data_IF_080558446091
#
_entry.id   IF_080558446091
#
_cell.length_a   1.000
_cell.length_b   1.000
_cell.length_c   1.000
_cell.angle_alpha   90.00
_cell.angle_beta   90.00
_cell.angle_gamma   90.00
#
_symmetry.space_group_name_H-M   'P 1'
#
loop_
_entity.id
_entity.type
_entity.pdbx_description
1 polymer ?
#
# COMPACT_ATOMS: atom_id res chain seq x y z
N UNK A 1 -22.37 15.79 8.65
CA UNK A 1 -20.72 16.09 8.38
C UNK A 1 -20.65 17.07 9.79
N UNK A 2 -21.22 17.07 10.95
CA UNK A 2 -21.05 17.60 11.99
C UNK A 2 -20.66 17.70 13.43
N UNK A 3 -20.71 15.52 13.44
CA UNK A 3 -20.81 15.26 14.77
C UNK A 3 -18.72 14.54 15.11
N UNK A 4 -18.06 14.91 13.95
CA UNK A 4 -16.60 14.08 14.10
C UNK A 4 -15.92 15.23 14.62
N UNK A 5 -16.02 16.56 13.98
CA UNK A 5 -15.07 17.68 14.60
C UNK A 5 -15.57 18.32 15.82
N UNK A 6 -15.86 17.89 16.52
CA UNK A 6 -16.07 18.00 18.23
C UNK A 6 -15.31 17.39 19.44
N UNK A 7 -15.05 16.52 19.02
CA UNK A 7 -14.43 15.28 19.82
C UNK A 7 -13.00 15.54 20.18
N UNK A 8 -12.42 16.09 19.48
CA UNK A 8 -10.84 16.31 19.20
C UNK A 8 -10.27 17.54 19.68
N UNK A 9 -10.59 18.13 20.74
CA UNK A 9 -10.30 19.63 20.71
C UNK A 9 -9.31 19.77 22.15
N UNK A 10 -8.90 18.74 22.61
CA UNK A 10 -8.23 18.55 24.23
C UNK A 10 -7.85 17.27 24.28
N UNK A 11 -7.01 16.48 23.46
CA UNK A 11 -6.45 15.08 23.46
C UNK A 11 -5.08 15.80 22.77
N UNK A 12 -4.16 15.59 23.90
CA UNK A 12 -2.81 16.05 23.62
C UNK A 12 -2.11 14.44 23.42
N UNK A 13 -2.97 14.15 22.23
CA UNK A 13 -2.30 12.84 21.51
C UNK A 13 -0.99 13.53 21.27
N UNK A 14 0.36 12.76 21.49
CA UNK A 14 1.99 13.20 20.76
C UNK A 14 1.82 12.54 19.31
N UNK A 15 2.02 12.99 18.57
CA UNK A 15 2.36 12.75 17.59
C UNK A 15 3.37 11.99 16.86
N UNK A 16 4.51 12.01 17.29
CA UNK A 16 5.95 11.34 17.44
C UNK A 16 5.43 9.68 17.82
N UNK A 17 4.87 8.95 18.75
CA UNK A 17 4.72 7.74 18.95
C UNK A 17 4.02 6.92 17.87
N UNK A 18 3.13 7.73 16.87
CA UNK A 18 2.10 7.72 15.64
C UNK A 18 2.89 7.30 14.55
N UNK A 19 3.96 7.83 14.54
CA UNK A 19 4.80 8.39 13.34
C UNK A 19 5.57 7.12 13.46
N UNK A 20 6.45 6.44 14.87
CA UNK A 20 7.25 5.57 14.85
C UNK A 20 6.38 4.08 14.38
N UNK A 21 5.46 3.84 15.17
CA UNK A 21 4.32 2.80 15.21
C UNK A 21 4.46 2.79 13.33
N UNK A 22 3.88 3.87 12.72
CA UNK A 22 4.31 3.91 11.54
C UNK A 22 4.50 3.39 10.82
N UNK A 23 6.54 4.46 10.90
CA UNK A 23 7.25 3.76 9.96
C UNK A 23 7.52 2.11 10.62
N UNK A 24 7.40 1.55 11.87
CA UNK A 24 7.68 -0.13 11.99
C UNK A 24 6.64 -0.62 10.74
N UNK A 25 5.68 -0.45 11.17
CA UNK A 25 4.60 -0.87 10.04
C UNK A 25 5.00 -0.89 8.32
N UNK A 26 5.21 0.20 8.14
CA UNK A 26 5.39 0.72 6.73
C UNK A 26 6.64 -0.32 6.67
N UNK A 27 7.72 -0.45 7.21
CA UNK A 27 9.22 -1.30 6.51
C UNK A 27 8.46 -3.21 7.08
N UNK A 28 7.42 -3.56 7.60
CA UNK A 28 6.77 -4.62 7.64
C UNK A 28 6.09 -5.04 6.36
N UNK A 29 5.29 -3.77 5.39
CA UNK A 29 4.03 -3.64 4.55
C UNK A 29 5.46 -4.11 3.31
N UNK A 30 6.10 -3.44 3.46
CA UNK A 30 7.14 -2.57 2.26
C UNK A 30 8.20 -4.63 1.68
N UNK A 31 8.12 -5.39 3.01
CA UNK A 31 8.96 -6.45 2.74
C UNK A 31 8.06 -7.78 2.68
N UNK A 32 7.05 -8.03 2.94
CA UNK A 32 6.00 -8.76 2.80
C UNK A 32 5.12 -8.73 1.50
N UNK A 33 4.98 -7.28 0.83
CA UNK A 33 3.95 -7.37 0.08
C UNK A 33 4.50 -8.16 -1.23
N UNK A 34 6.01 -7.50 -1.69
CA UNK A 34 6.46 -8.62 -3.15
C UNK A 34 6.61 -9.73 -3.01
N UNK A 35 6.38 -10.67 -1.74
CA UNK A 35 7.12 -11.79 -1.21
C UNK A 35 5.76 -12.71 -1.52
N UNK A 36 4.58 -12.14 -0.97
CA UNK A 36 2.82 -12.32 -1.75
C UNK A 36 2.43 -12.33 -2.44
N UNK A 37 3.06 -11.12 -3.72
CA UNK A 37 2.83 -10.59 -4.80
C UNK A 37 3.05 -11.99 -5.45
N UNK A 38 4.39 -12.25 -5.53
CA UNK A 38 5.24 -13.28 -5.96
C UNK A 38 4.38 -14.62 -5.83
N UNK A 39 4.29 -14.62 -4.83
CA UNK A 39 3.51 -16.64 -4.95
C UNK A 39 2.24 -16.31 -5.74
N UNK A 40 1.30 -15.68 -4.91
CA UNK A 40 0.01 -15.57 -5.06
C UNK A 40 0.19 -15.17 -7.32
N UNK A 41 0.78 -14.69 -7.46
CA UNK A 41 0.66 -14.43 -8.93
C UNK A 41 1.18 -15.78 -9.63
N UNK A 42 2.27 -15.96 -9.34
CA UNK A 42 2.74 -18.26 -9.40
C UNK A 42 1.23 -19.03 -9.87
N UNK A 43 0.72 -18.85 -8.61
CA UNK A 43 -0.67 -19.26 -8.65
C UNK A 43 -1.59 -18.92 -9.39
N UNK A 44 -1.62 -17.83 -9.70
CA UNK A 44 -2.68 -17.18 -10.93
C UNK A 44 -2.53 -17.73 -12.10
N UNK A 45 -1.09 -17.72 -12.55
CA UNK A 45 -0.35 -17.76 -13.56
C UNK A 45 -0.96 -19.36 -14.40
N UNK A 46 -0.11 -20.13 -13.28
CA UNK A 46 -0.39 -21.63 -13.46
C UNK A 46 -1.68 -22.19 -13.56
N UNK A 47 -2.41 -21.13 -12.84
CA UNK A 47 -3.97 -22.18 -12.95
C UNK A 47 -4.92 -21.85 -13.89
N UNK A 48 -4.62 -20.65 -14.19
CA UNK A 48 -5.02 -20.12 -16.03
C UNK A 48 -4.57 -20.97 -16.99
N UNK A 49 -3.17 -21.45 -17.03
CA UNK A 49 -2.90 -22.00 -18.38
C UNK A 49 -2.93 -23.76 -18.55
N UNK A 50 -3.67 -23.85 -16.86
CA UNK A 50 -4.37 -25.17 -16.95
C UNK A 50 -5.07 -25.40 -18.51
N UNK A 51 -5.55 -24.34 -18.65
CA UNK A 51 -6.69 -24.76 -20.25
C UNK A 51 -6.29 -24.73 -21.63
N UNK A 52 -4.81 -24.10 -21.50
CA UNK A 52 -4.09 -24.55 -22.73
C UNK A 52 -3.44 -25.46 -22.78
N UNK A 53 -3.19 -26.40 -24.12
CA UNK A 53 -2.53 -27.76 -24.29
C UNK A 53 -0.97 -27.68 -24.06
N UNK A 54 -0.26 -27.18 -22.42
CA UNK A 54 1.14 -27.38 -22.99
C UNK A 54 1.39 -27.59 -21.62
N UNK A 55 1.10 -28.49 -20.35
CA UNK A 55 1.18 -28.86 -19.41
C UNK A 55 0.47 -29.99 -19.17
N UNK A 56 1.41 -31.39 -19.86
CA UNK A 56 0.74 -32.55 -19.31
C UNK A 56 1.67 -33.13 -18.30
N UNK A 57 2.26 -32.61 -17.80
CA UNK A 57 3.04 -33.19 -17.09
C UNK A 57 2.91 -32.61 -15.14
N UNK A 58 2.24 -31.60 -14.96
CA UNK A 58 2.05 -30.85 -13.33
C UNK A 58 1.34 -31.33 -12.49
N UNK A 59 1.11 -32.51 -11.60
CA UNK A 59 0.08 -32.96 -11.18
C UNK A 59 -0.55 -31.74 -9.74
N UNK A 60 0.60 -31.27 -9.23
CA UNK A 60 0.72 -30.24 -8.34
C UNK A 60 0.83 -28.44 -8.93
N UNK A 61 0.21 -27.61 -9.17
CA UNK A 61 0.40 -26.31 -9.06
C UNK A 61 1.44 -25.56 -8.18
N UNK A 62 0.85 -25.92 -6.79
CA UNK A 62 1.70 -25.19 -5.56
C UNK A 62 2.98 -25.71 -5.21
N UNK A 63 3.32 -26.94 -5.62
CA UNK A 63 4.57 -28.17 -5.67
C UNK A 63 5.83 -27.34 -6.31
N UNK A 64 5.25 -26.47 -7.78
CA UNK A 64 5.88 -26.05 -9.07
C UNK A 64 6.29 -24.69 -8.51
N UNK A 65 5.73 -23.79 -7.94
CA UNK A 65 5.88 -22.99 -7.62
C UNK A 65 6.87 -22.47 -6.37
N UNK A 66 6.68 -23.88 -5.16
CA UNK A 66 7.37 -24.25 -4.16
C UNK A 66 9.25 -24.26 -4.75
N UNK A 67 8.93 -25.12 -5.84
CA UNK A 67 10.54 -25.20 -6.70
C UNK A 67 10.82 -24.48 -7.75
N UNK A 68 10.17 -23.47 -7.62
CA UNK A 68 10.65 -22.70 -9.05
C UNK A 68 12.23 -22.30 -9.40
N UNK A 69 12.43 -21.92 -7.91
CA UNK A 69 13.64 -21.83 -7.99
C UNK A 69 15.13 -22.69 -7.90
N UNK A 70 14.93 -23.76 -8.22
CA UNK A 70 15.62 -24.91 -8.16
C UNK A 70 16.20 -25.15 -10.15
N UNK A 71 17.24 -25.30 -9.93
CA UNK A 71 18.82 -25.07 -10.71
C UNK A 71 18.03 -25.40 -12.34
N UNK A 72 16.47 -25.62 -13.33
CA UNK A 72 16.19 -26.63 -14.33
C UNK A 72 15.03 -25.69 -14.71
N UNK A 73 14.79 -24.59 -14.34
CA UNK A 73 13.39 -24.00 -14.56
C UNK A 73 13.30 -22.25 -14.72
N UNK A 74 14.77 -22.49 -14.91
CA UNK A 74 15.08 -20.42 -14.84
C UNK A 74 14.13 -20.07 -15.84
N UNK A 75 13.43 -20.23 -16.50
CA UNK A 75 12.56 -19.87 -18.16
C UNK A 75 11.23 -19.13 -17.67
N UNK A 76 10.65 -20.44 -16.50
CA UNK A 76 9.53 -19.67 -15.63
C UNK A 76 9.68 -18.61 -14.41
N UNK A 77 10.71 -19.32 -14.07
CA UNK A 77 11.08 -17.72 -13.23
C UNK A 77 11.11 -16.72 -13.95
N UNK A 78 11.83 -16.25 -14.78
CA UNK A 78 12.16 -15.20 -15.72
C UNK A 78 10.62 -14.86 -16.22
N UNK A 79 9.87 -15.58 -16.85
CA UNK A 79 8.10 -15.19 -17.07
C UNK A 79 7.79 -14.88 -15.64
N UNK A 80 8.05 -14.96 -14.36
CA UNK A 80 7.07 -14.90 -13.42
C UNK A 80 7.22 -13.43 -12.84
N UNK A 81 9.14 -13.26 -12.82
CA UNK A 81 9.72 -12.42 -12.34
C UNK A 81 9.14 -10.92 -13.27
N UNK A 82 9.59 -11.81 -14.81
CA UNK A 82 8.95 -10.37 -15.54
C UNK A 82 7.24 -9.73 -15.61
N UNK A 83 6.62 -10.46 -15.22
CA UNK A 83 4.87 -10.69 -14.96
C UNK A 83 4.46 -9.73 -13.92
N UNK A 84 5.45 -10.16 -12.68
CA UNK A 84 5.03 -8.88 -11.50
C UNK A 84 6.03 -7.65 -11.36
N UNK A 85 7.28 -7.93 -12.09
CA UNK A 85 7.81 -6.18 -12.18
C UNK A 85 7.09 -5.23 -13.18
N UNK A 86 6.20 -5.95 -14.26
CA UNK A 86 5.24 -5.41 -14.98
C UNK A 86 4.04 -4.70 -14.39
N UNK A 87 3.18 -5.35 -13.48
CA UNK A 87 2.28 -5.31 -12.56
C UNK A 87 2.99 -4.15 -11.75
N UNK A 88 3.70 -4.44 -11.05
CA UNK A 88 4.12 -3.26 -9.65
C UNK A 88 4.29 -1.93 -10.43
N UNK A 89 5.18 -1.94 -12.01
CA UNK A 89 5.38 -0.56 -12.49
C UNK A 89 3.92 -0.16 -12.63
N UNK A 90 2.85 -1.17 -12.97
CA UNK A 90 1.43 -0.51 -13.22
C UNK A 90 0.69 0.19 -11.77
N UNK A 91 0.96 -0.59 -10.73
CA UNK A 91 0.42 -0.77 -9.41
C UNK A 91 0.83 0.99 -9.09
N UNK A 92 2.51 1.32 -9.28
CA UNK A 92 3.18 2.60 -8.56
C UNK A 92 2.46 3.19 -9.53
N UNK A 93 2.05 3.35 -10.79
CA UNK A 93 1.69 4.48 -11.23
C UNK A 93 0.55 4.89 -10.95
N UNK A 94 -0.46 3.56 -11.05
CA UNK A 94 -1.96 3.71 -10.09
C UNK A 94 -1.90 4.73 -8.99
N UNK A 95 -1.17 4.09 -8.20
CA UNK A 95 -1.04 5.05 -6.86
C UNK A 95 -0.30 6.44 -7.09
N UNK A 96 0.78 6.77 -8.05
CA UNK A 96 1.45 7.93 -7.96
C UNK A 96 0.98 9.05 -8.69
N UNK A 97 0.27 8.59 -9.49
CA UNK A 97 -0.51 9.74 -10.21
C UNK A 97 -1.54 10.17 -9.21
N UNK A 98 -2.27 9.61 -8.49
CA UNK A 98 -3.37 10.35 -7.72
C UNK A 98 -2.76 10.83 -6.22
N UNK A 99 -1.88 10.06 -5.89
CA UNK A 99 -0.98 10.95 -4.62
C UNK A 99 -0.21 12.51 -4.93
N UNK A 100 0.21 12.51 -6.40
CA UNK A 100 0.77 13.58 -6.93
C UNK A 100 -0.31 14.84 -7.05
N UNK A 101 -1.86 14.55 -7.23
CA UNK A 101 -2.36 15.46 -7.39
C UNK A 101 -2.75 16.11 -5.80
N UNK A 102 -3.07 15.11 -5.32
CA UNK A 102 -4.34 14.55 -3.69
C UNK A 102 -3.03 15.31 -2.82
N UNK A 103 -2.04 15.10 -2.63
CA UNK A 103 -1.10 16.05 -1.98
C UNK A 103 -0.76 17.51 -1.94
N UNK A 104 -0.64 17.93 -2.82
CA UNK A 104 -1.11 20.03 -2.98
C UNK A 104 -2.35 20.06 -2.51
N UNK A 105 -3.40 19.79 -3.05
CA UNK A 105 -4.57 19.87 -2.80
C UNK A 105 -4.94 19.45 -0.69
N UNK A 106 -3.84 18.50 -0.56
CA UNK A 106 -4.44 18.53 1.30
C UNK A 106 -3.86 19.30 2.18
N UNK A 107 -2.61 19.78 0.82
CA UNK A 107 -1.39 20.52 1.77
C UNK A 107 -2.11 22.39 1.98
N UNK A 108 -2.81 22.59 0.77
CA UNK A 108 -3.44 23.72 0.75
C UNK A 108 -4.56 23.79 1.70
N UNK A 109 -5.36 22.68 1.59
CA UNK A 109 -6.39 22.32 2.49
C UNK A 109 -6.06 22.77 4.11
N UNK A 110 -4.72 21.58 4.66
CA UNK A 110 -4.44 21.70 5.61
C UNK A 110 -4.10 23.17 6.33
N UNK A 111 -3.52 24.27 5.46
CA UNK A 111 -3.25 25.55 5.98
C UNK A 111 -4.10 26.45 5.79
N UNK A 112 -5.48 26.35 5.01
CA UNK A 112 -6.85 26.91 5.19
C UNK A 112 -7.79 26.39 6.13
N UNK A 113 -7.64 25.33 7.04
CA UNK A 113 -8.47 24.73 7.59
C UNK A 113 -7.92 24.51 9.20
N UNK A 114 -6.99 25.41 9.51
CA UNK A 114 -6.22 25.82 10.95
C UNK A 114 -5.43 24.65 11.39
N UNK A 115 -5.34 23.31 10.98
CA UNK A 115 -5.06 22.27 11.78
C UNK A 115 -4.13 21.18 10.74
N UNK A 116 -3.18 21.47 10.97
CA UNK A 116 -1.98 19.43 10.33
C UNK A 116 -2.74 18.54 10.69
N UNK A 117 -3.42 18.13 12.15
CA UNK A 117 -4.12 16.92 12.70
C UNK A 117 -4.61 16.42 11.22
N UNK A 118 -5.42 17.01 10.60
CA UNK A 118 -6.81 16.43 9.57
C UNK A 118 -6.01 15.57 8.82
N UNK A 119 -5.08 16.54 7.64
CA UNK A 119 -5.04 15.80 6.91
C UNK A 119 -4.10 14.57 7.20
N UNK A 120 -3.15 14.60 8.83
CA UNK A 120 -2.93 13.42 9.36
C UNK A 120 -3.68 11.95 9.53
N UNK A 121 -4.86 12.44 10.30
CA UNK A 121 -5.65 11.45 10.39
C UNK A 121 -6.79 10.80 8.87
N UNK A 122 -6.55 12.11 8.35
CA UNK A 122 -6.86 11.39 7.09
C UNK A 122 -5.98 10.41 5.88
N UNK A 123 -5.08 10.31 6.47
CA UNK A 123 -3.97 9.37 5.26
C UNK A 123 -3.54 8.54 6.04
N UNK A 124 -3.88 8.23 7.63
CA UNK A 124 -3.87 7.38 8.78
C UNK A 124 -5.19 6.34 8.62
N UNK A 125 -6.32 7.15 7.94
CA UNK A 125 -7.39 6.24 7.30
C UNK A 125 -7.42 5.66 6.40
N UNK A 126 -6.89 6.52 5.19
CA UNK A 126 -6.18 5.70 4.29
C UNK A 126 -5.58 4.24 4.14
N UNK A 127 -4.19 4.31 4.99
CA UNK A 127 -3.69 3.13 5.61
C UNK A 127 -4.49 2.13 5.84
N UNK A 128 -5.55 2.61 6.74
CA UNK A 128 -6.20 1.21 7.67
C UNK A 128 -7.16 1.17 6.31
N UNK A 129 -7.94 1.61 5.63
CA UNK A 129 -8.30 0.92 4.47
C UNK A 129 -7.38 0.18 3.31
N UNK A 130 -6.60 0.52 2.84
CA UNK A 130 -5.63 -0.37 2.41
C UNK A 130 -5.24 -1.24 2.80
N UNK A 131 -4.84 -1.26 4.35
CA UNK A 131 -3.96 -2.66 5.23
C UNK A 131 -5.29 -3.52 4.97
N UNK A 132 -6.43 -3.64 5.16
CA UNK A 132 -7.64 -4.51 5.37
C UNK A 132 -8.15 -4.95 3.70
N UNK A 133 -8.12 -4.02 2.38
CA UNK A 133 -7.59 -4.79 1.71
C UNK A 133 -7.01 -4.99 1.17
N UNK A 134 -6.00 -5.12 1.66
CA UNK A 134 -4.69 -6.24 1.13
C UNK A 134 -4.55 -7.39 2.01
N UNK A 135 -5.45 -7.18 3.07
CA UNK A 135 -5.76 -8.33 4.27
C UNK A 135 -6.54 -9.54 3.46
N UNK A 136 -7.56 -8.63 2.60
CA UNK A 136 -9.23 -9.61 1.97
C UNK A 136 -8.40 -9.76 0.78
N UNK A 137 -7.67 -9.66 -0.11
CA UNK A 137 -6.72 -10.32 -1.20
C UNK A 137 -5.78 -11.34 -1.06
N UNK A 138 -5.05 -11.14 0.51
CA UNK A 138 -4.78 -12.48 0.84
C UNK A 138 -5.70 -13.33 1.43
N UNK A 139 -6.99 -13.25 1.59
CA UNK A 139 -7.75 -14.34 1.72
C UNK A 139 -8.47 -14.84 0.82
N UNK A 140 -8.42 -14.15 -0.43
CA UNK A 140 -9.66 -14.05 -1.50
C UNK A 140 -8.50 -14.84 -2.67
N UNK A 141 -7.53 -14.64 -2.40
CA UNK A 141 -6.42 -15.08 -3.65
C UNK A 141 -6.99 -16.41 -4.53
N UNK A 142 -7.41 -16.93 -3.72
CA UNK A 142 -8.27 -18.65 -4.72
C UNK A 142 -9.20 -18.11 -5.55
N UNK A 143 -9.84 -17.00 -5.51
CA UNK A 143 -11.03 -16.98 -6.04
C UNK A 143 -11.39 -15.54 -6.80
N UNK A 144 -10.84 -14.27 -6.11
CA UNK A 144 -10.76 -13.08 -6.80
C UNK A 144 -8.92 -13.21 -7.35
N UNK A 145 -8.83 -12.67 -8.64
CA UNK A 145 -7.81 -12.12 -9.14
C UNK A 145 -7.13 -10.64 -8.44
N UNK A 146 -5.89 -11.63 -7.55
CA UNK A 146 -5.34 -10.46 -6.43
C UNK A 146 -5.16 -9.10 -7.15
N UNK A 147 -4.42 -8.97 -8.35
CA UNK A 147 -4.64 -7.70 -8.94
C UNK A 147 -5.62 -6.94 -8.68
N UNK A 148 -7.08 -7.44 -9.21
CA UNK A 148 -7.81 -6.03 -9.42
C UNK A 148 -8.35 -5.67 -7.75
N UNK A 149 -8.26 -6.15 -6.68
CA UNK A 149 -8.28 -5.83 -5.72
C UNK A 149 -7.29 -5.01 -5.54
N UNK A 150 -5.70 -5.57 -5.72
CA UNK A 150 -4.79 -4.26 -5.09
C UNK A 150 -4.61 -3.32 -6.24
N UNK A 151 -5.23 -3.23 -7.14
CA UNK A 151 -5.46 -1.99 -8.22
C UNK A 151 -6.38 -1.24 -7.68
N UNK A 152 -7.04 -1.67 -6.75
CA UNK A 152 -8.40 -0.60 -6.22
C UNK A 152 -8.13 -0.11 -5.06
N UNK A 153 -7.08 -0.76 -4.28
CA UNK A 153 -6.41 -0.47 -3.12
C UNK A 153 -5.46 0.73 -3.10
N UNK A 154 -4.00 0.30 -4.54
CA UNK A 154 -3.29 1.27 -4.79
C UNK A 154 -3.93 3.19 -5.39
N UNK A 155 -5.22 2.71 -5.67
CA UNK A 155 -5.95 4.02 -5.97
C UNK A 155 -6.12 4.90 -5.42
N UNK A 156 -7.34 3.95 -4.27
CA UNK A 156 -7.54 4.64 -3.16
C UNK A 156 -6.87 5.14 -2.06
N UNK A 157 -5.78 4.32 -1.82
CA UNK A 157 -4.23 4.93 -0.92
C UNK A 157 -3.84 6.00 -1.65
N UNK A 158 -3.75 6.19 -2.78
CA UNK A 158 -3.19 7.19 -3.79
C UNK A 158 -4.37 8.65 -3.58
N UNK A 159 -5.46 8.36 -3.68
CA UNK A 159 -6.03 9.17 -3.16
C UNK A 159 -6.67 10.37 -1.57
N UNK A 160 -6.36 9.27 -0.97
CA UNK A 160 -5.82 9.76 0.31
C UNK A 160 -4.66 10.51 0.60
N UNK A 161 -3.73 10.77 -0.43
CA UNK A 161 -2.66 11.36 -0.09
C UNK A 161 -1.37 9.65 0.41
N UNK A 162 -1.97 9.31 0.49
CA UNK A 162 -1.10 7.98 0.65
C UNK A 162 0.34 8.63 1.59
N UNK A 163 1.39 7.94 1.38
CA UNK A 163 2.77 7.90 2.54
C UNK A 163 3.18 9.50 1.99
N UNK A 164 3.21 10.02 1.24
CA UNK A 164 3.56 10.65 1.30
C UNK A 164 3.16 12.45 2.15
N UNK A 165 1.53 12.35 1.55
CA UNK A 165 0.88 13.26 3.05
C UNK A 165 1.31 12.92 4.16
N UNK A 166 1.52 11.57 4.58
CA UNK A 166 2.46 11.61 6.19
C UNK A 166 3.41 12.21 6.29
N UNK A 167 4.32 11.68 5.60
CA UNK A 167 5.48 12.20 5.95
C UNK A 167 5.49 13.92 5.33
N UNK A 168 5.06 14.42 4.50
CA UNK A 168 4.79 15.89 4.81
C UNK A 168 4.09 16.89 5.89
N UNK A 169 3.07 15.80 5.89
CA UNK A 169 2.57 15.96 7.27
C UNK A 169 3.43 16.26 8.70
N UNK A 170 4.22 15.17 8.91
CA UNK A 170 5.06 15.14 10.29
C UNK A 170 5.79 16.10 9.99
N UNK A 171 6.46 16.55 8.75
CA UNK A 171 7.57 17.13 8.71
C UNK A 171 7.23 18.44 9.14
N UNK A 172 6.22 19.07 8.55
CA UNK A 172 5.68 20.17 9.16
C UNK A 172 5.03 20.02 10.15
N UNK A 173 4.82 19.12 11.07
CA UNK A 173 4.39 19.46 12.42
C UNK A 173 5.44 19.23 12.85
N UNK A 174 6.86 18.67 13.31
CA UNK A 174 8.04 18.62 13.85
C UNK A 174 8.29 20.13 13.37
N UNK A 175 8.32 20.75 12.41
CA UNK A 175 9.10 22.35 11.95
C UNK A 175 7.78 23.53 12.71
N UNK A 176 6.75 22.73 13.50
CA UNK A 176 5.91 24.07 13.64
C UNK A 176 6.06 24.21 15.18
N UNK A 177 6.38 22.60 15.57
CA UNK A 177 6.81 22.77 16.86
C UNK A 177 8.22 23.36 18.05
N UNK A 178 9.28 23.13 16.78
CA UNK A 178 9.98 23.96 16.93
C UNK A 178 10.40 25.08 16.87
N UNK A 179 9.39 25.53 15.97
CA UNK A 179 9.17 27.18 15.52
C UNK A 179 8.35 27.37 16.76
N UNK A 180 7.65 26.79 17.95
CA UNK A 180 6.90 27.86 18.90
C UNK A 180 7.66 27.13 20.21
N UNK A 181 8.86 26.70 20.41
CA UNK A 181 9.53 26.13 21.17
C UNK A 181 10.76 27.72 21.14
N UNK A 182 10.89 28.33 19.80
CA UNK A 182 11.89 29.63 19.64
C UNK A 182 11.18 30.97 19.72
N UNK A 183 9.92 30.88 19.88
CA UNK A 183 9.24 32.43 20.61
C UNK A 183 9.58 32.29 21.95
N UNK A 184 9.66 34.00 21.67
CA UNK A 184 10.29 34.49 23.32
C UNK A 184 8.57 35.02 24.02
#
# INVERSE_FOLDING_TARGET
>A
SLFISVYCRNCRVNVEPVIFLFAIAFGLITTVQPLFLYWARCIEIFTHYKNVRFFLFVHNVSDLCAHLSYENNTVYEDIVEKDISTTKIFLQIANGVPTLLTVPIIGAWSDGSGGRRRPLLLSLFGLFIYTLLQLGSTLSYKWIGVYHVLYVAEIFIGFTGGIASLFMTSFAIVTDDCRHEMLP
#
